data_IF_234921874906
#
_entry.id   IF_234921874906
#
_cell.length_a   1.000
_cell.length_b   1.000
_cell.length_c   1.000
_cell.angle_alpha   90.00
_cell.angle_beta   90.00
_cell.angle_gamma   90.00
#
_symmetry.space_group_name_H-M   'P 1'
#
loop_
_entity.id
_entity.type
_entity.pdbx_description
1 polymer ?
#
# COMPACT_ATOMS: atom_id res chain seq x y z
N UNK A 1 -55.13 15.83 67.95
CA UNK A 1 -55.03 14.99 66.57
C UNK A 1 -54.45 15.28 66.10
N UNK A 2 -53.46 14.77 65.58
CA UNK A 2 -52.41 14.66 64.31
C UNK A 2 -52.60 14.41 63.04
N UNK A 3 -52.53 15.18 62.01
CA UNK A 3 -52.85 14.90 60.78
C UNK A 3 -51.75 13.85 60.42
N UNK A 4 -52.10 13.03 59.62
CA UNK A 4 -50.93 11.71 59.11
C UNK A 4 -51.40 12.38 57.90
N UNK A 5 -49.65 12.47 56.95
CA UNK A 5 -50.31 12.78 55.33
C UNK A 5 -49.74 10.92 55.02
N UNK A 6 -50.79 10.40 54.38
CA UNK A 6 -50.00 9.26 53.37
C UNK A 6 -49.57 9.29 52.03
N UNK A 7 -48.66 9.16 52.15
CA UNK A 7 -47.57 8.71 50.63
C UNK A 7 -48.18 8.25 49.64
N UNK A 8 -47.99 8.53 48.51
CA UNK A 8 -48.28 7.73 47.35
C UNK A 8 -46.83 6.91 46.69
N UNK A 9 -46.73 5.61 47.37
CA UNK A 9 -45.24 4.81 46.59
C UNK A 9 -45.42 4.83 45.26
N UNK A 10 -44.10 5.44 44.56
CA UNK A 10 -43.73 5.22 43.03
C UNK A 10 -42.88 4.07 42.82
N UNK A 11 -43.72 3.34 42.03
CA UNK A 11 -43.35 2.29 41.51
C UNK A 11 -42.29 2.54 40.46
N UNK A 12 -40.93 2.43 40.34
CA UNK A 12 -39.87 2.60 39.66
C UNK A 12 -39.60 1.38 39.10
N UNK A 13 -40.24 0.98 37.33
CA UNK A 13 -39.91 0.14 36.61
C UNK A 13 -38.56 0.23 36.42
N UNK A 14 -37.24 -1.06 36.71
CA UNK A 14 -36.02 -0.97 36.63
C UNK A 14 -36.16 -1.01 34.88
N UNK A 15 -36.55 -0.59 33.58
CA UNK A 15 -36.26 -1.17 32.32
C UNK A 15 -34.70 -1.54 32.21
N UNK A 16 -34.51 -2.93 32.58
CA UNK A 16 -33.35 -3.04 32.00
C UNK A 16 -32.97 -3.45 30.49
N UNK A 17 -32.68 -2.55 30.06
CA UNK A 17 -32.01 -2.10 28.70
C UNK A 17 -30.18 -2.92 28.48
N UNK A 18 -30.82 -4.14 27.50
CA UNK A 18 -29.78 -4.86 27.01
C UNK A 18 -28.31 -4.15 27.47
N UNK A 19 -27.35 -4.60 27.52
CA UNK A 19 -25.94 -3.93 27.10
C UNK A 19 -25.66 -3.81 25.25
N UNK A 20 -25.68 -2.71 25.02
CA UNK A 20 -25.20 -2.16 23.59
C UNK A 20 -23.82 -3.12 23.77
N UNK A 21 -23.66 -3.87 23.29
CA UNK A 21 -22.42 -5.26 22.54
C UNK A 21 -22.00 -3.86 21.63
N UNK A 22 -21.25 -2.82 22.04
CA UNK A 22 -20.54 -2.11 21.20
C UNK A 22 -19.98 -2.75 20.30
N UNK A 23 -20.33 -3.16 18.50
CA UNK A 23 -19.69 -3.74 18.00
C UNK A 23 -18.40 -3.27 17.31
N UNK A 24 -17.30 -2.78 18.10
CA UNK A 24 -16.21 -1.88 17.61
C UNK A 24 -15.75 -2.16 16.04
N UNK A 25 -16.37 -1.17 15.38
CA UNK A 25 -16.24 -0.82 13.85
C UNK A 25 -14.70 -0.58 14.01
N UNK A 26 -13.53 -1.18 13.72
CA UNK A 26 -12.37 -1.33 13.56
C UNK A 26 -12.48 -0.73 11.98
N UNK A 27 -11.87 0.69 11.61
CA UNK A 27 -12.03 1.66 10.56
C UNK A 27 -10.54 0.88 9.85
N UNK A 28 -10.20 0.19 8.43
CA UNK A 28 -9.21 -0.04 8.13
C UNK A 28 -8.65 1.57 7.83
N UNK A 29 -7.25 1.05 7.87
CA UNK A 29 -5.74 2.75 8.17
C UNK A 29 -5.72 2.69 6.60
N UNK A 30 -5.81 2.20 5.75
CA UNK A 30 -6.13 2.55 4.02
C UNK A 30 -7.11 1.78 3.04
N UNK A 31 -7.56 2.36 2.60
CA UNK A 31 -8.59 2.29 1.40
C UNK A 31 -8.41 1.29 0.36
N UNK A 32 -9.27 0.59 -0.26
CA UNK A 32 -9.05 -0.33 -1.40
C UNK A 32 -8.27 0.04 -2.83
N UNK A 33 -8.15 1.28 -2.99
CA UNK A 33 -7.04 1.51 -3.98
C UNK A 33 -5.83 1.88 -3.80
N UNK A 34 -5.34 1.36 -2.21
CA UNK A 34 -3.97 1.14 -1.57
C UNK A 34 -2.95 0.13 -1.54
N UNK A 35 -4.20 -1.10 -1.68
CA UNK A 35 -3.68 -2.68 -1.51
C UNK A 35 -2.72 -3.19 -2.00
N UNK A 36 -2.37 -3.03 -3.17
CA UNK A 36 -0.80 -3.11 -4.09
C UNK A 36 -0.02 -2.47 -3.46
N UNK A 37 -0.09 -0.99 -3.09
CA UNK A 37 0.85 0.01 -2.80
C UNK A 37 2.21 -0.43 -2.18
N UNK A 38 3.54 -0.44 -2.45
CA UNK A 38 4.34 -1.05 -2.26
C UNK A 38 5.14 0.47 -1.40
N UNK A 39 5.02 1.24 -3.00
CA UNK A 39 5.84 2.72 -2.75
C UNK A 39 5.02 3.88 -2.74
N UNK A 40 5.53 4.59 -2.12
CA UNK A 40 4.47 5.84 -1.88
C UNK A 40 5.57 6.49 -1.45
N UNK A 41 6.06 8.02 -2.01
CA UNK A 41 6.10 9.09 -2.39
C UNK A 41 5.28 10.36 -2.80
N UNK A 42 4.71 10.97 -1.54
CA UNK A 42 4.56 12.50 -1.47
C UNK A 42 5.01 13.71 -2.71
N UNK A 43 6.28 13.30 -2.96
CA UNK A 43 6.73 14.40 -3.97
C UNK A 43 7.84 13.47 -5.25
N UNK A 44 8.90 12.32 -5.31
CA UNK A 44 9.24 11.86 -5.86
C UNK A 44 9.37 10.36 -5.74
N UNK A 45 9.47 9.71 -6.38
CA UNK A 45 9.59 8.28 -6.21
C UNK A 45 11.09 7.32 -7.41
N UNK A 46 12.50 7.61 -6.96
CA UNK A 46 13.19 7.19 -7.44
C UNK A 46 13.86 5.88 -7.54
N UNK A 47 14.09 4.93 -8.23
CA UNK A 47 14.39 3.94 -8.20
C UNK A 47 15.93 3.74 -9.29
N UNK A 48 16.95 3.23 -8.84
CA UNK A 48 18.11 2.90 -9.85
C UNK A 48 18.49 1.85 -10.68
N UNK A 49 19.22 1.76 -10.88
CA UNK A 49 19.07 0.50 -11.97
C UNK A 49 19.40 -0.85 -11.57
N UNK A 50 18.70 -1.90 -12.12
CA UNK A 50 18.23 -3.44 -11.58
C UNK A 50 17.65 -3.44 -10.58
N UNK A 51 17.14 -2.25 -9.67
CA UNK A 51 16.44 -2.34 -8.78
C UNK A 51 14.70 -2.75 -9.02
N UNK A 52 14.10 -3.87 -8.11
CA UNK A 52 12.82 -4.36 -8.04
C UNK A 52 11.52 -3.48 -6.94
N UNK A 53 11.14 -3.63 -7.34
CA UNK A 53 9.54 -3.38 -6.38
C UNK A 53 8.52 -4.21 -6.89
N UNK A 54 8.23 -4.87 -5.84
CA UNK A 54 7.01 -5.97 -5.69
C UNK A 54 5.74 -5.53 -5.29
N UNK A 55 5.10 -4.59 -6.15
CA UNK A 55 3.98 -4.08 -6.16
C UNK A 55 3.87 -3.03 -6.77
N UNK A 56 2.97 -1.81 -6.15
CA UNK A 56 2.56 -0.27 -6.93
C UNK A 56 3.48 0.45 -6.65
N UNK A 57 3.73 1.68 -7.68
CA UNK A 57 4.44 2.61 -7.02
C UNK A 57 3.46 4.18 -7.29
N UNK A 58 3.26 4.68 -6.26
CA UNK A 58 2.64 6.01 -6.62
C UNK A 58 3.15 7.32 -5.92
N UNK A 59 3.55 8.41 -6.78
CA UNK A 59 3.86 9.26 -6.85
C UNK A 59 3.76 11.12 -6.94
N UNK A 60 3.53 11.68 -6.17
CA UNK A 60 3.39 13.45 -5.96
C UNK A 60 3.78 14.00 -6.96
N UNK A 61 4.54 13.66 -7.60
CA UNK A 61 4.79 14.32 -8.76
C UNK A 61 5.56 13.73 -9.68
N UNK A 62 7.15 12.96 -9.75
CA UNK A 62 7.62 12.48 -10.47
C UNK A 62 8.10 11.07 -10.11
N UNK A 63 7.80 9.92 -11.00
CA UNK A 63 8.41 8.47 -10.75
C UNK A 63 9.66 8.36 -12.01
N UNK A 64 9.96 7.75 -11.30
CA UNK A 64 11.47 6.47 -12.65
C UNK A 64 11.33 5.56 -11.83
N UNK A 65 11.64 4.84 -12.83
CA UNK A 65 12.65 3.01 -13.13
C UNK A 65 13.92 3.45 -13.98
N UNK A 66 14.78 3.08 -13.27
CA UNK A 66 16.16 3.24 -13.81
C UNK A 66 16.46 1.95 -15.23
N UNK A 67 17.37 1.97 -15.15
CA UNK A 67 17.89 0.93 -16.18
C UNK A 67 17.92 -0.71 -15.77
N UNK A 68 17.56 -1.60 -16.70
CA UNK A 68 17.00 -2.65 -16.24
C UNK A 68 16.10 -2.90 -15.13
N UNK A 69 15.73 -1.85 -14.46
CA UNK A 69 14.61 -1.54 -13.32
C UNK A 69 13.71 -2.43 -13.57
N UNK A 70 12.46 -2.98 -12.23
CA UNK A 70 11.36 -3.35 -12.75
C UNK A 70 10.80 -3.10 -11.43
N UNK A 71 9.08 -2.80 -11.70
CA UNK A 71 8.26 -2.89 -11.01
C UNK A 71 6.95 -3.75 -11.53
N UNK A 72 7.11 -4.77 -10.35
CA UNK A 72 5.81 -5.80 -10.54
C UNK A 72 4.77 -5.44 -9.98
N UNK A 73 3.87 -4.06 -10.73
CA UNK A 73 2.51 -3.60 -10.48
C UNK A 73 2.90 -2.59 -11.41
N UNK A 74 1.69 -1.55 -11.39
CA UNK A 74 1.45 -0.50 -11.87
C UNK A 74 2.27 1.03 -11.53
N UNK A 75 3.06 1.90 -11.93
CA UNK A 75 3.63 3.20 -11.68
C UNK A 75 2.90 4.53 -11.82
N UNK A 76 2.31 5.27 -11.37
CA UNK A 76 1.51 6.24 -11.24
C UNK A 76 2.63 7.81 -10.53
N UNK A 77 2.21 8.67 -11.84
CA UNK A 77 2.53 10.07 -11.19
C UNK A 77 1.87 11.43 -11.03
N UNK A 78 1.49 11.78 -10.45
CA UNK A 78 0.79 13.21 -10.88
C UNK A 78 1.81 14.27 -11.81
N UNK A 79 2.59 14.12 -11.71
CA UNK A 79 3.72 15.25 -12.66
C UNK A 79 4.42 13.88 -14.02
N UNK A 80 5.87 13.90 -13.81
CA UNK A 80 5.97 13.11 -14.78
C UNK A 80 6.36 11.81 -14.67
N UNK A 81 6.00 10.93 -15.48
CA UNK A 81 6.52 9.52 -15.45
C UNK A 81 7.07 9.08 -16.48
N UNK A 82 8.64 8.32 -15.68
CA UNK A 82 9.28 8.15 -17.14
C UNK A 82 10.35 6.71 -16.24
N UNK A 83 9.60 5.75 -17.47
CA UNK A 83 10.13 4.01 -16.90
C UNK A 83 11.63 4.18 -18.01
N UNK A 84 12.05 5.33 -17.12
CA UNK A 84 13.31 5.67 -18.46
C UNK A 84 14.74 4.36 -19.00
N UNK A 85 14.67 3.96 -18.16
CA UNK A 85 16.25 2.78 -17.77
C UNK A 85 15.95 2.19 -19.21
N UNK A 86 17.20 1.88 -19.85
CA UNK A 86 17.37 1.15 -20.96
C UNK A 86 16.95 -0.87 -20.46
N UNK A 87 15.99 -1.29 -20.88
CA UNK A 87 15.38 -2.69 -20.59
C UNK A 87 14.50 -2.25 -19.45
N UNK A 88 14.43 -1.03 -18.78
CA UNK A 88 13.63 -1.33 -17.91
C UNK A 88 11.75 -2.31 -18.08
N UNK A 89 11.16 -2.55 -17.01
CA UNK A 89 10.38 -3.59 -17.22
C UNK A 89 9.09 -2.50 -16.03
N UNK A 90 7.91 -2.30 -16.20
CA UNK A 90 6.32 -2.27 -15.44
C UNK A 90 5.19 -3.32 -15.91
N UNK A 91 5.02 -4.42 -15.39
CA UNK A 91 4.19 -5.23 -15.29
C UNK A 91 2.80 -4.65 -15.59
N UNK A 92 2.56 -3.92 -15.07
CA UNK A 92 0.85 -2.92 -14.90
C UNK A 92 1.03 -1.71 -15.80
N UNK A 93 0.38 -0.99 -15.90
CA UNK A 93 0.17 0.10 -16.44
C UNK A 93 0.98 1.08 -15.75
N UNK A 94 1.62 2.56 -16.90
CA UNK A 94 1.78 4.10 -16.24
C UNK A 94 1.31 4.83 -16.45
N UNK A 95 1.06 4.90 -15.64
CA UNK A 95 -0.12 6.86 -15.52
C UNK A 95 0.68 7.97 -15.07
N UNK A 96 0.34 9.12 -15.81
CA UNK A 96 1.25 10.47 -15.64
C UNK A 96 0.58 11.04 -15.54
N UNK A 97 0.07 11.90 -14.97
CA UNK A 97 -0.73 13.55 -14.54
C UNK A 97 0.21 14.59 -15.54
N UNK A 98 1.25 14.65 -16.11
CA UNK A 98 2.16 15.50 -16.97
C UNK A 98 2.97 14.46 -17.98
N UNK A 99 4.07 14.67 -18.75
CA UNK A 99 4.32 14.06 -19.64
C UNK A 99 4.81 12.57 -19.25
N UNK A 100 4.66 11.66 -20.12
CA UNK A 100 4.86 9.89 -19.99
C UNK A 100 6.14 9.51 -21.04
N UNK A 101 7.01 8.89 -20.52
CA UNK A 101 8.55 8.71 -21.54
C UNK A 101 8.63 6.87 -20.92
N UNK A 102 9.02 5.99 -21.89
CA UNK A 102 9.32 4.42 -22.04
C UNK A 102 10.43 4.71 -22.50
N UNK A 103 11.72 4.09 -21.73
CA UNK A 103 12.97 4.31 -22.27
C UNK A 103 13.03 3.24 -23.69
N UNK A 104 14.48 2.80 -23.97
CA UNK A 104 14.74 2.06 -25.29
C UNK A 104 14.48 0.66 -24.64
N UNK A 105 13.95 -0.27 -25.49
CA UNK A 105 13.32 -2.13 -24.97
C UNK A 105 13.03 -2.10 -23.84
N UNK A 106 12.41 -0.66 -23.09
CA UNK A 106 11.33 -0.98 -22.03
C UNK A 106 10.33 -1.96 -22.56
N UNK A 107 9.24 -2.58 -21.19
CA UNK A 107 8.49 -3.95 -21.52
C UNK A 107 7.32 -3.22 -20.33
N UNK A 108 6.16 -2.63 -20.94
CA UNK A 108 4.97 -2.46 -20.53
C UNK A 108 3.86 -3.79 -20.86
N UNK A 109 3.89 -4.45 -19.55
CA UNK A 109 2.82 -5.46 -19.33
C UNK A 109 1.53 -4.71 -19.75
N UNK A 110 1.02 -3.60 -19.17
CA UNK A 110 -0.20 -2.80 -19.57
C UNK A 110 -0.86 -1.86 -20.42
N UNK A 111 -1.14 -0.98 -20.28
CA UNK A 111 -1.42 0.33 -20.86
C UNK A 111 -1.25 1.90 -20.32
N UNK A 112 -0.39 2.58 -21.60
CA UNK A 112 0.44 4.06 -20.77
C UNK A 112 -0.50 4.93 -20.77
N UNK A 113 -0.60 6.03 -19.94
CA UNK A 113 -1.91 7.19 -19.95
C UNK A 113 -1.32 8.41 -19.45
N UNK A 114 -1.49 9.55 -19.99
CA UNK A 114 -0.63 10.57 -20.02
C UNK A 114 -1.26 11.96 -19.79
N UNK A 115 -1.09 12.64 -19.22
CA UNK A 115 -1.90 14.76 -19.02
C UNK A 115 -1.47 15.40 -20.55
N UNK A 116 -0.07 15.21 -20.16
CA UNK A 116 0.75 15.64 -21.27
C UNK A 116 1.08 15.10 -22.82
N UNK A 117 2.45 15.19 -22.87
CA UNK A 117 3.10 14.61 -24.07
C UNK A 117 3.33 12.93 -23.32
N UNK A 118 3.57 12.06 -24.52
CA UNK A 118 3.50 10.71 -24.36
C UNK A 118 4.89 9.80 -25.35
N UNK A 119 5.68 9.31 -25.02
CA UNK A 119 6.55 8.81 -25.60
C UNK A 119 7.02 7.31 -25.32
N UNK A 120 6.63 6.46 -26.31
CA UNK A 120 7.41 5.18 -26.37
C UNK A 120 8.41 4.93 -27.16
N UNK A 121 9.23 4.90 -26.45
CA UNK A 121 11.33 4.41 -26.79
C UNK A 121 11.52 3.29 -27.53
N UNK A 122 12.83 3.48 -28.43
CA UNK A 122 12.82 2.90 -29.37
C UNK A 122 12.58 1.52 -29.06
N UNK A 123 12.62 0.45 -30.04
CA UNK A 123 12.64 -1.11 -29.57
C UNK A 123 11.70 -1.12 -27.73
N UNK A 124 10.77 -0.59 -27.31
CA UNK A 124 10.02 -0.77 -26.94
C UNK A 124 8.59 -1.56 -26.92
N UNK A 125 8.19 -2.17 -25.78
CA UNK A 125 6.65 -3.22 -25.95
C UNK A 125 6.10 -3.03 -24.87
N UNK A 126 5.15 -2.42 -25.66
CA UNK A 126 3.53 -2.19 -24.81
C UNK A 126 2.43 -2.91 -25.29
N UNK A 127 2.09 -3.70 -24.17
CA UNK A 127 0.95 -4.78 -24.52
C UNK A 127 -0.23 -3.77 -24.51
N UNK A 128 -0.95 -2.94 -24.02
CA UNK A 128 -2.20 -2.09 -23.65
C UNK A 128 -2.03 -1.15 -24.50
N UNK A 129 -2.47 0.17 -24.46
CA UNK A 129 -3.38 0.79 -25.03
C UNK A 129 -2.13 2.17 -25.05
N UNK A 130 -2.08 2.99 -25.63
CA UNK A 130 -0.96 4.41 -25.48
C UNK A 130 -2.18 5.78 -25.44
N UNK A 131 -3.03 6.27 -24.38
CA UNK A 131 -3.74 7.59 -24.59
C UNK A 131 -2.68 8.76 -24.00
N UNK A 132 -2.61 9.71 -25.08
CA UNK A 132 -2.22 11.15 -24.33
C UNK A 132 -2.96 12.31 -24.67
N UNK A 133 -2.86 13.06 -23.47
CA UNK A 133 -3.74 14.38 -23.97
C UNK A 133 -2.77 15.65 -24.34
N UNK A 134 -1.66 15.16 -24.76
CA UNK A 134 -0.59 15.65 -25.77
C UNK A 134 -0.32 14.89 -27.16
N UNK A 135 0.84 15.53 -27.55
CA UNK A 135 1.93 15.01 -28.54
C UNK A 135 2.24 13.72 -28.36
N UNK A 136 2.08 12.69 -28.72
CA UNK A 136 2.79 11.26 -29.09
C UNK A 136 3.63 10.57 -29.87
N UNK A 137 4.68 10.13 -29.64
CA UNK A 137 5.60 9.45 -30.00
C UNK A 137 6.00 8.00 -29.97
N UNK A 138 5.80 7.20 -30.60
CA UNK A 138 6.04 6.01 -31.13
C UNK A 138 7.82 5.73 -31.88
N UNK A 139 8.57 5.08 -30.99
CA UNK A 139 10.36 5.56 -31.24
C UNK A 139 9.91 3.91 -32.80
N UNK A 140 11.05 3.80 -33.16
CA UNK A 140 11.87 3.39 -34.03
C UNK A 140 12.09 1.41 -33.68
N UNK A 141 11.43 0.53 -34.07
CA UNK A 141 11.19 -0.74 -33.97
C UNK A 141 10.41 -1.15 -32.42
N UNK A 142 9.27 0.50 -31.69
CA UNK A 142 8.88 -0.35 -30.97
C UNK A 142 7.42 -0.63 -31.42
N UNK A 143 6.92 -1.40 -30.59
CA UNK A 143 5.54 -2.04 -30.48
C UNK A 143 4.99 -1.60 -29.64
N UNK A 144 3.62 -1.03 -29.82
CA UNK A 144 2.27 -1.07 -29.57
C UNK A 144 1.46 -2.01 -29.91
N UNK A 145 1.03 -2.81 -28.74
CA UNK A 145 -0.13 -3.74 -29.13
C UNK A 145 -1.93 -3.10 -30.03
N UNK A 146 -2.14 -2.34 -28.63
CA UNK A 146 -3.26 -1.83 -28.76
C UNK A 146 -3.60 -0.21 -29.71
N UNK A 147 -4.19 0.04 -29.32
CA UNK A 147 -4.44 1.58 -29.65
C UNK A 147 -3.26 2.48 -29.42
N UNK A 148 -3.38 4.06 -30.70
CA UNK A 148 -2.46 5.35 -30.23
C UNK A 148 -3.52 6.21 -30.22
N UNK A 149 -3.91 6.81 -29.67
CA UNK A 149 -4.79 8.07 -29.17
C UNK A 149 -3.61 9.11 -28.79
N UNK A 150 -4.10 10.44 -29.62
CA UNK A 150 -3.31 11.71 -28.94
C UNK A 150 -4.32 12.66 -29.15
N UNK A 151 -3.91 13.17 -27.75
CA UNK A 151 -4.70 14.67 -27.69
C UNK A 151 -4.03 16.00 -28.99
N UNK A 152 -2.81 15.53 -29.21
CA UNK A 152 -2.11 16.68 -30.07
C UNK A 152 -1.88 16.06 -31.28
N UNK A 153 -0.49 15.34 -32.09
CA UNK A 153 -0.14 14.97 -32.98
C UNK A 153 0.55 13.66 -32.86
N UNK A 154 0.11 12.51 -33.53
CA UNK A 154 0.92 11.37 -33.33
C UNK A 154 1.75 11.00 -34.61
N UNK A 155 3.10 10.30 -33.79
CA UNK A 155 4.30 10.03 -34.62
C UNK A 155 4.67 8.64 -34.20
N UNK A 156 4.31 7.78 -35.49
CA UNK A 156 4.94 6.31 -35.46
C UNK A 156 6.25 6.32 -36.11
N UNK A 157 7.32 6.28 -35.81
CA UNK A 157 8.37 6.22 -36.52
C UNK A 157 8.57 5.27 -37.87
N UNK A 158 9.39 5.09 -38.83
CA UNK A 158 9.03 4.37 -39.89
C UNK A 158 9.13 2.79 -39.72
N UNK A 159 10.15 2.21 -38.68
CA UNK A 159 9.79 0.80 -38.22
C UNK A 159 9.02 0.76 -36.84
N UNK A 160 8.10 1.89 -36.60
CA UNK A 160 7.45 1.30 -35.12
C UNK A 160 6.31 0.83 -35.65
N UNK A 161 5.90 -0.05 -34.87
CA UNK A 161 4.74 -0.77 -35.04
C UNK A 161 3.37 -0.28 -34.22
N UNK A 162 1.81 0.15 -34.86
CA UNK A 162 1.10 -0.36 -33.70
C UNK A 162 -0.28 -1.11 -34.06
N UNK A 163 -0.91 -1.98 -34.13
CA UNK A 163 -1.31 -2.82 -34.06
C UNK A 163 -3.13 -2.50 -33.99
N UNK A 164 -3.58 -1.42 -33.14
CA UNK A 164 -4.75 -0.69 -32.82
C UNK A 164 -4.82 0.46 -33.84
N UNK A 165 -5.88 0.97 -33.62
CA UNK A 165 -5.91 2.08 -33.96
C UNK A 165 -4.85 3.14 -34.07
N UNK A 166 -4.81 4.10 -34.68
CA UNK A 166 -4.12 5.76 -34.37
C UNK A 166 -4.98 6.63 -34.83
N UNK A 167 -5.56 7.23 -33.64
CA UNK A 167 -6.38 8.55 -33.22
C UNK A 167 -5.67 9.61 -32.99
N UNK A 168 -5.95 10.95 -33.53
CA UNK A 168 -5.41 11.74 -33.08
C UNK A 168 -5.79 13.30 -33.28
N UNK A 169 -6.06 14.22 -32.69
CA UNK A 169 -6.45 15.49 -32.43
C UNK A 169 -6.31 16.47 -34.16
N UNK A 170 -4.39 16.24 -33.76
CA UNK A 170 -3.46 17.14 -34.58
C UNK A 170 -3.11 15.85 -35.65
N UNK A 171 -1.84 16.25 -36.83
CA UNK A 171 -1.51 15.12 -37.68
C UNK A 171 -1.01 14.10 -37.31
N UNK A 172 -1.41 13.20 -38.22
CA UNK A 172 -1.04 11.89 -38.18
C UNK A 172 0.39 11.43 -39.08
N UNK A 173 1.09 11.48 -38.84
CA UNK A 173 2.30 10.77 -38.84
C UNK A 173 2.69 9.44 -39.05
N UNK A 174 2.62 8.10 -39.61
CA UNK A 174 3.11 6.61 -39.52
C UNK A 174 2.87 6.30 -40.78
N UNK A 175 4.14 6.78 -41.57
CA UNK A 175 4.38 5.90 -43.26
C UNK A 175 4.33 4.83 -43.64
N UNK A 176 4.71 3.89 -42.00
CA UNK A 176 4.36 1.93 -42.47
C UNK A 176 3.40 1.63 -42.07
N UNK A 177 2.62 2.58 -41.48
CA UNK A 177 1.21 2.08 -40.83
C UNK A 177 0.02 1.93 -41.77
N UNK A 178 -0.67 0.77 -41.84
CA UNK A 178 -1.58 0.22 -43.05
C UNK A 178 -3.08 0.05 -42.75
N UNK A 179 -3.17 0.35 -41.12
CA UNK A 179 -4.45 0.19 -39.97
C UNK A 179 -5.27 1.09 -40.36
N UNK A 180 -6.23 1.47 -39.71
CA UNK A 180 -7.16 2.70 -39.09
C UNK A 180 -6.18 3.93 -38.90
N UNK A 181 -6.53 4.97 -39.45
CA UNK A 181 -6.08 6.24 -39.10
C UNK A 181 -7.15 7.07 -39.13
N UNK A 182 -7.77 7.81 -38.05
CA UNK A 182 -8.34 8.56 -37.35
C UNK A 182 -8.27 9.82 -36.82
N UNK A 183 -9.33 11.42 -37.65
CA UNK A 183 -9.01 12.26 -37.10
C UNK A 183 -9.70 12.13 -35.65
N UNK A 184 -9.56 12.66 -34.39
CA UNK A 184 -10.48 12.68 -33.38
C UNK A 184 -11.13 13.98 -33.47
N UNK A 185 -12.37 14.66 -32.52
CA UNK A 185 -12.44 15.91 -32.77
C UNK A 185 -12.57 16.48 -31.35
N UNK A 186 -11.95 15.61 -30.45
CA UNK A 186 -11.03 16.40 -29.30
C UNK A 186 -10.58 15.39 -28.73
N UNK A 187 -9.63 15.90 -27.66
CA UNK A 187 -8.59 15.13 -27.22
C UNK A 187 -9.17 14.01 -26.25
N UNK A 188 -8.59 12.60 -26.50
CA UNK A 188 -8.81 11.38 -25.67
C UNK A 188 -9.33 11.15 -24.14
N UNK A 189 -8.53 12.23 -23.46
CA UNK A 189 -8.86 12.30 -22.37
C UNK A 189 -8.82 14.04 -21.89
N UNK A 190 -9.29 14.03 -20.80
CA UNK A 190 -9.64 15.45 -20.25
C UNK A 190 -8.56 15.87 -18.93
N UNK A 191 -7.26 16.47 -19.85
CA UNK A 191 -5.91 16.76 -18.70
C UNK A 191 -5.77 16.68 -17.66
N UNK A 192 -6.96 17.90 -17.34
CA UNK A 192 -6.92 18.86 -16.10
C UNK A 192 -7.19 17.68 -15.16
N UNK A 193 -8.76 16.97 -15.48
CA UNK A 193 -9.24 16.01 -14.39
C UNK A 193 -8.40 14.62 -14.55
N UNK A 194 -7.83 14.20 -15.49
CA UNK A 194 -7.00 13.23 -15.22
C UNK A 194 -6.34 13.29 -13.77
N UNK A 195 -5.62 14.29 -14.27
CA UNK A 195 -4.24 14.73 -13.86
C UNK A 195 -4.66 15.25 -12.01
N UNK A 196 -6.18 15.24 -11.56
CA UNK A 196 -6.43 16.17 -10.35
C UNK A 196 -7.05 14.72 -10.16
N UNK A 197 -7.31 13.47 -10.76
CA UNK A 197 -7.62 12.41 -10.11
C UNK A 197 -6.52 11.41 -9.82
N UNK A 198 -5.91 12.06 -10.20
CA UNK A 198 -3.97 11.04 -9.16
C UNK A 198 -3.61 11.90 -7.99
N UNK A 199 -3.83 13.27 -7.85
CA UNK A 199 -3.51 14.09 -7.39
C UNK A 199 -4.31 13.86 -5.98
N UNK A 200 -6.13 13.57 -6.22
CA UNK A 200 -6.38 13.12 -4.84
C UNK A 200 -6.43 11.73 -4.25
N UNK A 201 -5.70 11.00 -5.15
CA UNK A 201 -5.36 9.59 -4.77
C UNK A 201 -3.94 9.75 -4.12
N UNK A 202 -3.36 10.67 -4.93
CA UNK A 202 -1.66 11.33 -3.76
C UNK A 202 -2.06 11.61 -2.33
N UNK A 203 -3.13 12.43 -2.35
CA UNK A 203 -3.32 13.36 -1.62
C UNK A 203 -4.41 12.98 -0.14
N UNK A 204 -4.88 11.68 -0.81
CA UNK A 204 -5.62 10.73 0.11
C UNK A 204 -5.22 9.53 0.51
N UNK A 205 -3.86 9.22 -0.15
CA UNK A 205 -2.58 8.08 0.12
C UNK A 205 -1.70 8.86 1.35
N UNK A 206 -1.22 10.33 1.29
CA UNK A 206 -0.29 10.78 2.35
C UNK A 206 -1.03 10.91 3.23
N UNK A 207 -2.85 11.07 3.44
CA UNK A 207 -3.42 11.31 4.58
C UNK A 207 -3.63 10.28 5.17
N UNK A 208 -3.40 8.82 4.66
CA UNK A 208 -3.75 7.18 5.44
C UNK A 208 -2.44 7.28 5.91
N UNK A 209 -1.56 7.62 5.38
CA UNK A 209 -0.21 7.58 5.93
C UNK A 209 0.31 8.31 7.39
N UNK A 210 -0.33 9.46 7.26
CA UNK A 210 -0.31 10.63 8.43
C UNK A 210 -1.03 9.68 9.42
N UNK A 211 -2.17 9.26 8.91
CA UNK A 211 -3.11 9.11 10.43
C UNK A 211 -2.69 7.38 10.52
N UNK A 212 -2.26 6.56 9.74
CA UNK A 212 -1.35 5.23 10.17
C UNK A 212 -0.49 5.83 11.13
N UNK A 213 0.36 6.71 10.86
CA UNK A 213 1.62 7.40 12.01
C UNK A 213 1.04 7.57 13.23
N UNK A 214 0.09 8.48 13.39
CA UNK A 214 -0.85 9.01 14.61
C UNK A 214 -1.36 7.92 15.14
N UNK A 215 -1.91 6.28 14.26
CA UNK A 215 -2.66 5.57 14.95
C UNK A 215 -1.08 4.87 16.12
N UNK A 216 -0.63 4.25 15.58
CA UNK A 216 0.78 3.82 15.78
C UNK A 216 1.08 4.02 16.65
N UNK A 217 1.82 5.41 16.44
CA UNK A 217 1.89 6.60 17.93
C UNK A 217 1.24 6.33 19.34
N UNK A 218 -0.30 6.32 19.01
CA UNK A 218 -0.97 6.54 20.33
C UNK A 218 -1.19 5.21 20.99
N UNK A 219 -0.06 3.97 20.29
CA UNK A 219 -0.03 2.38 20.95
C UNK A 219 1.26 2.74 22.50
N UNK A 220 1.59 3.88 22.13
CA UNK A 220 2.34 4.15 23.11
C UNK A 220 3.95 4.37 22.87
N UNK A 221 5.07 4.59 23.44
CA UNK A 221 6.48 3.92 23.75
C UNK A 221 7.32 2.94 24.10
N UNK A 222 5.88 2.11 24.75
CA UNK A 222 6.11 1.09 24.85
C UNK A 222 8.12 0.69 25.76
N UNK A 223 8.77 -0.04 25.41
CA UNK A 223 10.02 -0.52 25.73
C UNK A 223 11.14 0.21 25.33
N UNK A 224 11.64 1.58 25.96
CA UNK A 224 12.79 2.43 25.21
C UNK A 224 14.19 1.68 24.78
N UNK A 225 14.53 1.77 23.55
CA UNK A 225 15.37 1.73 22.71
C UNK A 225 16.61 2.31 22.90
N UNK A 226 18.07 2.06 23.01
CA UNK A 226 19.46 2.97 23.03
C UNK A 226 19.18 3.51 21.37
N UNK A 227 19.77 4.56 21.38
CA UNK A 227 19.89 5.44 19.88
C UNK A 227 20.53 4.52 18.81
N UNK A 228 21.62 4.05 19.50
CA UNK A 228 22.10 3.05 18.60
C UNK A 228 22.67 1.76 19.01
N UNK A 229 22.38 0.93 17.97
CA UNK A 229 22.74 -0.65 18.47
C UNK A 229 23.78 -0.86 17.15
N UNK A 230 24.80 -0.85 18.84
CA UNK A 230 26.23 -1.61 18.46
C UNK A 230 26.59 -2.87 18.11
N UNK A 231 25.49 -3.76 18.93
CA UNK A 231 25.65 -4.83 19.07
C UNK A 231 24.83 -5.82 18.57
N UNK A 232 24.58 -6.83 18.08
CA UNK A 232 23.76 -7.44 17.90
C UNK A 232 22.94 -8.04 19.08
N UNK A 233 21.20 -7.93 19.09
CA UNK A 233 20.33 -8.57 20.20
C UNK A 233 19.19 -9.37 19.09
N UNK A 234 18.26 -9.46 20.74
CA UNK A 234 16.92 -10.05 20.15
C UNK A 234 15.56 -9.14 21.48
N UNK A 235 14.64 -9.05 20.40
CA UNK A 235 13.78 -8.20 20.90
C UNK A 235 12.65 -9.12 20.97
N UNK A 236 12.03 -9.45 21.85
CA UNK A 236 10.28 -10.73 21.86
C UNK A 236 9.05 -9.18 21.13
N UNK A 237 8.01 -9.73 21.32
CA UNK A 237 6.99 -9.24 20.12
C UNK A 237 6.49 -7.94 20.81
N UNK A 238 6.03 -6.42 20.73
CA UNK A 238 5.98 -5.10 21.74
C UNK A 238 5.64 -4.17 20.97
N UNK A 239 5.62 -3.14 21.70
CA UNK A 239 5.88 -1.87 20.89
C UNK A 239 7.06 -1.08 21.77
N UNK A 240 7.95 -0.40 20.94
CA UNK A 240 9.47 0.08 21.16
C UNK A 240 9.83 1.55 20.91
N UNK A 241 10.32 1.91 21.80
CA UNK A 241 10.17 4.04 21.16
C UNK A 241 11.71 4.09 21.07
N UNK A 242 12.48 5.26 20.81
CA UNK A 242 13.18 5.47 20.63
C UNK A 242 13.42 7.57 20.65
N UNK A 243 14.19 8.30 20.38
CA UNK A 243 14.18 9.29 19.76
C UNK A 243 14.79 9.19 18.07
N UNK A 244 15.64 9.10 18.47
CA UNK A 244 16.33 8.49 17.00
C UNK A 244 17.06 6.48 16.72
N UNK A 245 16.73 5.78 16.24
CA UNK A 245 17.13 4.46 16.05
C UNK A 245 17.97 4.25 14.93
N UNK A 246 19.07 4.07 15.40
CA UNK A 246 20.53 3.72 14.36
C UNK A 246 21.49 2.21 14.61
N UNK A 247 21.83 1.94 13.44
CA UNK A 247 22.68 0.68 13.63
C UNK A 247 24.10 0.72 13.04
N UNK A 248 25.40 0.48 13.62
CA UNK A 248 26.09 0.38 12.98
C UNK A 248 25.98 -0.83 11.26
N UNK A 249 27.28 -0.76 10.71
CA UNK A 249 26.89 -1.86 9.64
C UNK A 249 27.25 -3.00 10.20
N UNK A 250 26.53 -4.10 9.71
CA UNK A 250 26.60 -5.88 9.74
C UNK A 250 26.07 -6.09 11.37
N UNK A 251 25.13 -4.72 11.73
CA UNK A 251 24.46 -5.18 13.42
C UNK A 251 22.92 -6.27 12.89
N UNK A 252 23.00 -6.98 13.49
CA UNK A 252 21.60 -7.97 13.61
C UNK A 252 20.57 -7.73 14.31
N UNK A 253 18.97 -7.16 14.44
CA UNK A 253 18.36 -7.21 15.15
C UNK A 253 17.07 -8.62 14.90
N UNK A 254 17.25 -9.16 16.15
CA UNK A 254 16.52 -10.12 15.68
C UNK A 254 15.01 -10.15 16.62
N UNK A 255 13.94 -10.71 15.71
CA UNK A 255 12.64 -10.11 16.36
C UNK A 255 12.19 -11.68 16.60
N UNK A 256 11.99 -11.92 17.86
CA UNK A 256 11.93 -13.43 18.13
C UNK A 256 10.04 -13.44 18.79
N UNK A 257 9.56 -14.16 17.70
CA UNK A 257 8.29 -14.26 17.50
C UNK A 257 7.62 -15.18 18.82
N UNK A 258 8.71 -15.99 19.08
CA UNK A 258 8.24 -17.71 19.77
C UNK A 258 7.44 -18.61 19.67
N UNK A 259 6.98 -18.78 18.31
CA UNK A 259 6.36 -19.37 17.28
C UNK A 259 4.95 -19.43 17.48
N UNK A 260 4.74 -17.88 18.06
CA UNK A 260 3.44 -18.01 17.88
C UNK A 260 2.82 -17.12 16.70
N UNK A 261 1.42 -17.04 16.58
CA UNK A 261 1.01 -16.63 15.53
C UNK A 261 0.64 -14.95 16.41
N UNK A 262 0.38 -14.09 15.12
CA UNK A 262 0.19 -12.50 15.15
C UNK A 262 1.16 -12.20 15.74
N UNK A 263 1.94 -12.14 16.03
CA UNK A 263 3.27 -11.58 16.92
C UNK A 263 3.05 -10.19 16.22
N UNK A 264 3.56 -9.20 17.13
CA UNK A 264 3.68 -7.83 16.24
C UNK A 264 5.35 -6.89 17.21
N UNK A 265 5.76 -6.10 16.06
CA UNK A 265 6.75 -5.39 16.30
C UNK A 265 6.48 -3.87 16.31
N UNK A 266 6.32 -3.00 16.96
CA UNK A 266 5.87 -0.98 16.33
C UNK A 266 7.04 -0.93 16.96
N UNK A 267 7.47 -0.18 16.02
CA UNK A 267 8.86 1.02 16.54
C UNK A 267 8.60 2.14 16.25
N UNK A 268 7.82 2.95 17.45
CA UNK A 268 7.57 4.82 17.19
C UNK A 268 9.21 5.22 17.45
N UNK A 269 9.63 5.62 16.10
CA UNK A 269 10.45 6.54 16.55
C UNK A 269 10.68 7.79 15.99
N UNK A 270 10.99 8.74 17.14
CA UNK A 270 10.35 10.36 16.73
C UNK A 270 10.78 10.63 15.72
N UNK A 271 11.92 10.64 15.20
CA UNK A 271 12.90 11.64 14.43
C UNK A 271 14.09 10.97 13.07
N UNK A 272 15.31 10.36 13.76
CA UNK A 272 15.74 9.38 12.43
C UNK A 272 15.35 7.78 12.59
N UNK A 273 15.08 7.22 11.91
CA UNK A 273 15.58 6.02 11.61
C UNK A 273 16.83 5.65 10.73
N UNK A 274 17.88 5.25 10.95
CA UNK A 274 18.69 5.16 10.21
C UNK A 274 19.93 3.62 10.34
N UNK A 275 19.62 2.14 9.31
CA UNK A 275 20.22 1.36 9.26
C UNK A 275 21.57 1.37 8.43
N UNK A 276 22.78 1.37 9.19
CA UNK A 276 24.08 1.22 8.55
C UNK A 276 23.95 -0.38 7.61
N UNK A 277 24.47 0.03 6.54
CA UNK A 277 25.17 -1.07 5.62
C UNK A 277 25.19 -2.61 6.19
N UNK A 278 24.43 -3.21 5.31
CA UNK A 278 24.70 -4.76 5.33
C UNK A 278 24.15 -5.08 6.81
N UNK A 279 23.20 -4.14 7.47
CA UNK A 279 22.46 -4.68 8.82
C UNK A 279 21.47 -5.72 8.35
N UNK A 280 21.35 -6.77 9.23
CA UNK A 280 19.92 -7.46 9.05
C UNK A 280 18.79 -7.60 9.95
N UNK A 281 17.73 -7.46 9.25
CA UNK A 281 16.45 -7.55 10.62
C UNK A 281 16.45 -8.86 10.49
N UNK A 282 15.83 -9.91 10.96
CA UNK A 282 15.59 -11.22 11.17
C UNK A 282 14.27 -11.74 11.64
N UNK A 283 13.30 -11.93 11.40
CA UNK A 283 12.02 -13.07 12.22
C UNK A 283 13.01 -14.29 12.05
N UNK A 284 12.98 -14.84 13.93
CA UNK A 284 13.55 -15.60 14.52
C UNK A 284 11.45 -16.46 14.84
N UNK A 285 11.13 -17.79 14.48
CA UNK A 285 10.21 -18.50 15.43
C UNK A 285 9.22 -17.95 15.04
N UNK A 286 8.87 -17.06 13.86
CA UNK A 286 7.90 -16.32 12.90
C UNK A 286 6.89 -17.24 13.11
N UNK A 287 5.27 -16.70 13.30
CA UNK A 287 4.37 -17.79 13.48
C UNK A 287 3.55 -16.66 11.98
N UNK A 288 2.43 -17.10 11.42
CA UNK A 288 1.18 -16.70 10.90
C UNK A 288 0.64 -15.47 11.06
N UNK A 289 0.55 -14.74 10.21
CA UNK A 289 0.15 -12.95 10.58
C UNK A 289 1.28 -12.30 11.42
N UNK A 290 2.69 -12.38 11.50
CA UNK A 290 3.07 -11.58 12.16
C UNK A 290 3.37 -9.91 11.21
N UNK A 291 4.03 -9.43 12.30
CA UNK A 291 3.75 -7.53 11.73
C UNK A 291 4.92 -6.90 12.26
N UNK A 292 5.85 -6.47 11.63
CA UNK A 292 6.78 -5.47 11.71
C UNK A 292 6.38 -3.88 10.96
N UNK A 293 6.17 -2.84 12.12
CA UNK A 293 6.12 -1.54 11.55
C UNK A 293 7.25 -0.71 11.94
N UNK A 294 7.87 0.32 11.09
CA UNK A 294 8.71 1.31 11.50
C UNK A 294 8.56 2.36 11.02
N UNK A 295 7.60 3.16 12.46
CA UNK A 295 6.80 4.21 12.42
C UNK A 295 7.92 5.62 12.87
N UNK A 296 7.99 6.39 11.94
CA UNK A 296 8.80 7.91 11.75
C UNK A 296 8.20 8.79 11.89
N UNK A 297 7.78 9.33 13.17
CA UNK A 297 7.01 10.64 13.29
C UNK A 297 7.16 11.54 12.83
N UNK A 298 9.11 12.59 12.79
CA UNK A 298 9.10 13.62 12.57
C UNK A 298 9.98 13.53 11.46
N UNK A 299 10.89 12.83 11.08
CA UNK A 299 12.03 13.09 10.25
C UNK A 299 11.93 11.33 9.06
N UNK A 300 12.90 11.40 8.88
CA UNK A 300 13.51 10.38 7.48
C UNK A 300 13.88 8.74 8.56
N UNK A 301 13.90 7.89 7.26
CA UNK A 301 14.42 6.66 7.22
C UNK A 301 15.70 6.56 6.05
N UNK A 302 16.53 6.12 6.71
CA UNK A 302 17.80 5.76 6.08
C UNK A 302 18.32 4.55 5.72
N UNK A 303 18.22 3.71 5.10
CA UNK A 303 19.21 2.43 4.34
C UNK A 303 20.08 2.25 4.01
N UNK A 304 21.49 1.58 4.77
CA UNK A 304 22.90 1.84 3.79
C UNK A 304 22.86 0.41 2.86
N UNK A 305 23.84 0.53 2.16
CA UNK A 305 24.15 -0.31 1.15
C UNK A 305 23.72 -2.15 1.24
N UNK A 306 23.25 -2.84 1.19
CA UNK A 306 23.17 -4.31 1.77
C UNK A 306 22.05 -4.59 2.93
N UNK A 307 21.40 -3.06 3.21
CA UNK A 307 21.04 -3.40 4.35
C UNK A 307 19.86 -4.47 4.01
N UNK A 308 19.34 -5.29 4.94
CA UNK A 308 18.20 -5.98 5.01
C UNK A 308 17.20 -5.75 6.12
N UNK A 309 15.96 -5.34 5.93
CA UNK A 309 14.85 -4.97 6.47
C UNK A 309 13.67 -5.61 6.37
N UNK A 310 13.08 -6.06 7.07
CA UNK A 310 11.22 -6.58 7.38
C UNK A 310 10.45 -6.02 7.88
N UNK A 311 8.92 -5.88 7.55
CA UNK A 311 8.58 -4.90 7.66
C UNK A 311 8.05 -3.63 6.79
N UNK A 312 7.01 -2.95 7.43
CA UNK A 312 6.31 -1.46 6.68
C UNK A 312 7.55 -0.40 7.01
N UNK A 313 7.72 0.23 6.52
CA UNK A 313 8.51 1.89 7.01
C UNK A 313 7.45 3.25 6.07
N UNK A 314 7.34 3.67 7.84
CA UNK A 314 6.41 4.54 7.53
C UNK A 314 7.08 6.19 7.75
N UNK A 315 7.44 7.07 7.34
CA UNK A 315 8.45 8.35 7.24
C UNK A 315 7.85 9.66 6.95
N UNK A 316 8.11 10.36 7.76
CA UNK A 316 7.25 11.68 7.61
C UNK A 316 7.78 12.78 6.40
N UNK A 317 9.25 12.67 6.44
CA UNK A 317 9.34 13.31 5.48
C UNK A 317 10.03 12.58 4.39
N UNK A 318 11.31 11.62 4.16
CA UNK A 318 11.83 10.90 3.15
C UNK A 318 12.24 8.87 3.44
N UNK A 319 12.43 8.65 2.53
CA UNK A 319 13.17 7.48 2.40
C UNK A 319 14.10 7.23 1.99
N UNK A 320 15.36 7.20 2.09
CA UNK A 320 16.23 6.56 1.42
C UNK A 320 16.59 5.13 1.14
N UNK A 321 16.53 4.45 0.48
CA UNK A 321 16.84 2.90 0.21
C UNK A 321 18.37 2.91 -0.81
N UNK A 322 19.04 2.70 0.26
CA UNK A 322 20.72 2.22 -0.21
C UNK A 322 21.11 1.65 -1.41
N UNK A 323 21.77 0.92 -2.18
CA UNK A 323 21.88 0.38 -3.22
C UNK A 323 21.80 -1.04 -2.42
N UNK A 324 21.86 -2.17 -3.51
CA UNK A 324 21.67 -3.68 -2.70
C UNK A 324 20.81 -3.89 -1.60
N UNK A 325 19.83 -2.89 -0.47
CA UNK A 325 19.45 -2.86 -0.08
C UNK A 325 17.74 -3.66 -0.02
N UNK A 326 17.13 -4.41 0.84
CA UNK A 326 15.90 -5.09 0.96
C UNK A 326 15.42 -5.05 1.82
N UNK A 327 14.46 -4.10 1.10
CA UNK A 327 12.83 -4.07 2.31
C UNK A 327 12.17 -5.24 1.99
N UNK A 328 11.48 -6.03 3.11
CA UNK A 328 10.72 -7.29 2.30
C UNK A 328 9.28 -7.27 3.89
N UNK A 329 8.62 -7.73 3.33
CA UNK A 329 7.28 -7.92 4.41
C UNK A 329 7.57 -8.91 5.65
N UNK A 330 6.80 -8.75 6.84
CA UNK A 330 7.20 -9.74 7.31
C UNK A 330 5.76 -10.72 7.53
N UNK A 331 5.13 -10.98 6.44
CA UNK A 331 4.16 -12.65 6.35
C UNK A 331 3.91 -11.92 4.77
N UNK A 332 2.97 -13.12 4.29
CA UNK A 332 2.63 -13.07 3.23
C UNK A 332 0.99 -12.33 2.84
N UNK A 333 0.42 -11.92 3.84
CA UNK A 333 -0.94 -11.04 3.98
C UNK A 333 -0.30 -9.49 3.51
N UNK A 334 1.07 -9.02 3.74
CA UNK A 334 1.31 -7.76 3.54
C UNK A 334 2.23 -7.69 2.45
N UNK A 335 2.04 -6.51 1.73
CA UNK A 335 3.22 -6.32 0.63
C UNK A 335 4.64 -5.66 1.28
N UNK A 336 4.60 -5.59 2.69
CA UNK A 336 5.83 -4.81 2.93
C UNK A 336 5.48 -2.99 2.14
N UNK A 337 6.92 -2.52 2.38
CA UNK A 337 6.78 -1.07 1.63
C UNK A 337 7.49 -0.11 2.31
N UNK A 338 8.23 0.76 1.40
CA UNK A 338 8.03 2.30 1.58
C UNK A 338 7.10 3.52 1.75
N UNK A 339 6.89 4.34 2.82
CA UNK A 339 6.14 5.35 2.42
C UNK A 339 6.71 6.39 2.91
N UNK A 340 6.39 7.14 2.27
CA UNK A 340 7.09 9.01 2.31
C UNK A 340 6.30 9.91 2.16
N UNK A 341 5.29 9.96 3.64
CA UNK A 341 4.18 11.07 3.96
C UNK A 341 4.01 12.53 3.15
N UNK A 342 5.65 12.86 3.43
CA UNK A 342 5.45 14.83 2.73
C UNK A 342 6.45 14.82 1.59
N UNK A 343 7.88 13.92 1.49
CA UNK A 343 9.03 13.64 0.36
C UNK A 343 8.81 12.93 -0.33
N UNK A 344 10.32 12.08 -0.61
CA UNK A 344 10.67 11.12 -1.54
C UNK A 344 10.41 10.24 -1.20
N UNK A 345 10.93 8.60 -1.87
CA UNK A 345 11.41 7.71 -1.55
C UNK A 345 12.51 7.77 -3.12
N UNK A 346 13.52 7.07 -2.41
CA UNK A 346 14.62 6.62 -3.60
C UNK A 346 15.21 5.56 -2.71
N UNK A 347 15.23 4.76 -3.88
CA UNK A 347 15.98 3.13 -4.26
C UNK A 347 17.09 3.64 -4.89
N UNK A 348 18.51 2.89 -4.18
CA UNK A 348 19.64 2.36 -5.06
C UNK A 348 19.72 1.23 -5.89
N UNK A 349 21.10 1.43 -6.53
CA UNK A 349 20.73 0.04 -7.81
C UNK A 349 20.81 -1.35 -6.97
N UNK A 350 20.26 -1.93 -7.95
CA UNK A 350 19.78 -3.35 -7.26
C UNK A 350 18.84 -3.54 -5.69
N UNK A 351 18.51 -2.14 -5.24
CA UNK A 351 17.55 -2.42 -4.65
C UNK A 351 16.15 -3.43 -4.50
N UNK A 352 15.91 -3.60 -3.70
CA UNK A 352 14.76 -4.78 -3.36
C UNK A 352 13.53 -4.17 -2.31
N UNK A 353 12.49 -4.13 -2.87
CA UNK A 353 11.17 -3.01 -1.77
C UNK A 353 9.63 -4.49 -2.07
N UNK A 354 9.72 -4.53 -1.08
CA UNK A 354 8.18 -5.26 -1.09
C UNK A 354 8.72 -7.20 -0.99
N UNK A 355 7.32 -7.67 -1.05
CA UNK A 355 7.89 -9.43 -1.43
C UNK A 355 6.74 -9.66 -2.89
N UNK A 356 7.37 -10.60 -3.55
CA UNK A 356 6.91 -11.37 -4.44
C UNK A 356 5.75 -11.50 -4.37
N UNK A 357 4.48 -11.19 -5.59
CA UNK A 357 3.02 -11.88 -5.12
C UNK A 357 2.23 -10.79 -4.85
N UNK A 358 3.07 -9.55 -4.26
CA UNK A 358 2.25 -8.70 -3.93
C UNK A 358 0.80 -8.19 -4.51
N UNK A 359 -0.16 -8.91 -3.57
CA UNK A 359 -1.88 -8.29 -3.71
C UNK A 359 -2.30 -8.54 -2.58
N UNK A 360 -1.33 -8.49 -1.69
CA UNK A 360 -1.68 -7.98 -0.38
C UNK A 360 -3.00 -6.48 0.21
N UNK A 361 -2.93 -6.33 1.38
CA UNK A 361 -3.81 -4.84 1.47
C UNK A 361 -3.03 -3.79 1.36
N UNK A 362 -1.76 -3.71 1.54
CA UNK A 362 -0.99 -2.75 2.02
C UNK A 362 -0.16 -2.96 3.28
N UNK A 363 -0.30 -1.28 4.09
CA UNK A 363 0.17 -1.00 5.52
C UNK A 363 -1.21 -2.07 6.63
N UNK A 364 -2.58 -2.13 6.13
CA UNK A 364 -3.50 -2.94 6.83
C UNK A 364 -3.42 -4.13 7.05
N UNK A 365 -2.50 -4.71 6.63
CA UNK A 365 -2.57 -6.84 6.61
C UNK A 365 -2.99 -7.67 7.95
N UNK A 366 -2.73 -6.31 8.96
CA UNK A 366 -2.69 -7.10 10.56
C UNK A 366 -3.26 -6.08 11.46
N UNK A 367 -3.33 -4.82 10.97
CA UNK A 367 -3.77 -3.73 11.87
C UNK A 367 -4.79 -2.84 11.37
N UNK A 368 -5.88 -2.39 12.26
CA UNK A 368 -6.74 -1.59 12.57
C UNK A 368 -6.48 -0.17 13.21
N UNK A 369 -7.73 0.64 12.80
CA UNK A 369 -7.81 1.86 13.63
C UNK A 369 -9.21 1.60 14.24
N UNK A 370 -8.88 1.99 15.71
CA UNK A 370 -10.06 2.11 16.73
C UNK A 370 -9.39 3.09 18.19
N UNK A 371 -11.02 4.06 18.33
CA UNK A 371 -10.56 5.39 18.98
C UNK A 371 -9.64 6.30 18.64
N UNK A 372 -9.20 5.77 16.94
CA UNK A 372 -8.00 6.33 16.40
C UNK A 372 -6.78 5.73 16.81
N UNK A 373 -6.21 4.59 17.29
CA UNK A 373 -5.41 4.07 18.05
C UNK A 373 -5.05 2.89 17.01
N UNK A 374 -3.83 2.13 16.78
CA UNK A 374 -3.87 1.21 16.16
C UNK A 374 -3.85 0.22 17.06
N UNK A 375 -4.63 -1.00 16.36
CA UNK A 375 -4.72 -2.11 17.11
C UNK A 375 -4.60 -3.37 16.26
N UNK A 376 -3.97 -4.14 16.76
CA UNK A 376 -3.58 -5.76 15.75
C UNK A 376 -4.73 -6.40 15.94
N UNK A 377 -4.73 -6.45 14.96
CA UNK A 377 -6.14 -7.54 14.28
C UNK A 377 -5.54 -8.60 14.43
N UNK A 378 -6.15 -9.78 15.60
CA UNK A 378 -6.15 -10.86 15.44
C UNK A 378 -6.92 -11.84 14.99
N UNK A 379 -6.88 -12.76 13.88
CA UNK A 379 -8.02 -13.41 13.27
C UNK A 379 -9.11 -13.59 14.54
N UNK A 380 -10.02 -13.40 14.04
CA UNK A 380 -11.20 -13.28 15.14
C UNK A 380 -12.14 -14.40 14.82
N UNK A 381 -11.64 -15.42 15.78
CA UNK A 381 -12.05 -16.65 15.94
C UNK A 381 -13.48 -15.79 17.43
N UNK A 382 -14.76 -15.39 15.99
CA UNK A 382 -15.31 -14.82 17.30
C UNK A 382 -16.44 -16.43 17.55
N UNK A 383 -16.37 -16.54 18.87
CA UNK A 383 -17.16 -17.86 19.56
C UNK A 383 -18.63 -17.62 18.95
N UNK A 384 -18.81 -18.54 17.92
CA UNK A 384 -20.15 -18.18 17.22
C UNK A 384 -21.23 -18.82 18.46
N UNK A 385 -22.27 -17.42 18.49
CA UNK A 385 -22.96 -17.91 19.72
C UNK A 385 -23.92 -18.99 19.77
N UNK A 386 -23.25 -20.28 20.31
CA UNK A 386 -24.67 -21.09 20.03
C UNK A 386 -25.76 -20.88 20.03
N UNK A 387 -26.84 -20.80 19.34
CA UNK A 387 -28.41 -20.59 18.90
C UNK A 387 -28.74 -21.41 20.06
N UNK A 388 -28.59 -20.63 21.15
CA UNK A 388 -29.94 -21.02 22.28
C UNK A 388 -30.08 -22.83 22.91
N UNK A 389 -29.46 -23.08 22.69
CA UNK A 389 -29.61 -24.45 22.66
C UNK A 389 -30.33 -24.89 23.89
N UNK A 390 -29.84 -24.21 25.12
CA UNK A 390 -30.77 -24.90 26.43
C UNK A 390 -32.04 -24.07 26.41
N UNK A 391 -32.25 -23.28 25.84
CA UNK A 391 -33.76 -22.46 25.67
C UNK A 391 -34.59 -23.85 24.96
N UNK A 392 -34.30 -24.32 23.29
CA UNK A 392 -34.88 -25.45 23.32
C UNK A 392 -34.84 -26.48 23.84
N UNK A 393 -34.00 -26.69 24.37
CA UNK A 393 -33.78 -28.09 25.54
C UNK A 393 -34.84 -27.99 26.73
N UNK A 394 -34.48 -27.11 27.40
CA UNK A 394 -35.70 -26.91 27.92
C UNK A 394 -36.86 -26.65 28.05
N UNK A 395 -37.30 -26.10 27.05
CA UNK A 395 -39.04 -25.85 26.54
C UNK A 395 -38.93 -27.24 25.95
N UNK A 396 -38.66 -27.89 25.38
CA UNK A 396 -38.87 -29.09 24.88
C UNK A 396 -39.30 -30.05 25.94
N UNK A 397 -38.31 -30.19 27.04
CA UNK A 397 -38.59 -30.80 28.12
C UNK A 397 -39.95 -30.19 28.87
N UNK A 398 -40.44 -29.37 28.62
CA UNK A 398 -41.31 -28.48 29.65
C UNK A 398 -42.91 -28.84 29.03
N UNK A 399 -42.88 -29.22 27.59
CA UNK A 399 -43.99 -29.57 27.09
C UNK A 399 -43.57 -31.38 26.72
N UNK A 400 -43.11 -32.21 26.63
CA UNK A 400 -43.08 -33.70 27.36
C UNK A 400 -43.45 -33.78 28.90
N UNK A 401 -43.45 -32.53 29.68
CA UNK A 401 -43.62 -32.62 31.03
C UNK A 401 -45.36 -32.65 31.15
N UNK A 402 -45.52 -31.44 30.15
CA UNK A 402 -47.38 -31.29 30.72
C UNK A 402 -48.26 -32.60 29.26
N UNK A 403 -47.53 -33.13 28.49
CA UNK A 403 -48.13 -34.15 27.80
C UNK A 403 -47.95 -35.41 29.07
N UNK A 404 -47.16 -35.61 29.59
CA UNK A 404 -47.18 -36.76 30.69
C UNK A 404 -48.40 -36.54 31.59
N UNK A 405 -48.81 -34.97 32.12
CA UNK A 405 -49.57 -35.10 33.50
C UNK A 405 -51.15 -35.09 32.79
N UNK A 406 -51.25 -35.07 31.28
CA UNK A 406 -52.08 -35.03 30.42
C UNK A 406 -53.22 -36.46 30.74
N UNK A 407 -52.19 -37.19 30.89
CA UNK A 407 -52.55 -38.77 30.29
C UNK A 407 -52.64 -39.13 31.65
N UNK A 408 -52.68 -38.85 32.59
CA UNK A 408 -53.02 -38.94 34.28
C UNK A 408 -54.66 -38.81 34.72
N UNK A 409 -55.40 -38.30 33.87
CA UNK A 409 -56.85 -37.37 34.18
C UNK A 409 -57.55 -37.75 33.52
N UNK A 410 -57.51 -38.66 32.56
CA UNK A 410 -58.51 -38.92 31.34
C UNK A 410 -58.61 -41.03 32.12
#
# INVERSE_FOLDING_TARGET
MKTIKLALPLFILLAYTPAHSQTATTATMFDLNADSLTVFANTYASQGANSIVYGNVLSGDVATVGAAGTVYGNEVSVGANTAGGAASKVTGNIWSGGVLTTGQSSITGGSLKSSGAGTIGDSANVSGNMTSGGVTTVGANAVLKGNLLSGGTATVSASGTVLGTIGATGLITAPSYTGTKTTLASSPIVPSDFKASIQNTVTSTAAQVTTAQTAFEKMGGGTLLTPTLVTSGSLTPGVYSAASLSTTAGTTLTLDGGGKANQFWVFNIADILAFGGTTNIVLSNPGVGDSVIWNVSNGYASLGDGAHVIGTILARTYISVGANAVVTRADTASCGGVFSATSYVEAGDTAKIGGSGCSGTGINAHFGIDGGTAVHLSAVTSPVPEPGTSGMLLGGLALIGCMVRARKLS
#
